data_IF_807186213258
#
_entry.id   IF_807186213258
#
_cell.length_a   1.000
_cell.length_b   1.000
_cell.length_c   1.000
_cell.angle_alpha   90.00
_cell.angle_beta   90.00
_cell.angle_gamma   90.00
#
_symmetry.space_group_name_H-M   'P 1'
#
loop_
_entity.id
_entity.type
_entity.pdbx_description
1 polymer ?
#
# COMPACT_ATOMS: atom_id res chain seq x y z
N UNK A 1 -5.23 23.45 5.32
CA UNK A 1 -6.25 21.93 5.58
C UNK A 1 -6.18 21.43 4.53
N UNK A 2 -6.68 22.16 3.22
CA UNK A 2 -6.79 21.31 1.79
C UNK A 2 -5.51 19.86 1.36
N UNK A 3 -4.47 20.52 1.95
CA UNK A 3 -3.04 19.51 1.34
C UNK A 3 -2.99 18.43 2.50
N UNK A 4 -3.76 18.22 3.68
CA UNK A 4 -3.25 17.62 4.33
C UNK A 4 -4.32 16.83 4.10
N UNK A 5 -5.68 17.30 2.88
CA UNK A 5 -6.67 16.08 2.74
C UNK A 5 -6.36 15.11 1.24
N UNK A 6 -4.85 15.83 0.60
CA UNK A 6 -4.46 15.12 -0.71
C UNK A 6 -3.66 13.77 -0.67
N UNK A 7 -3.53 12.76 -0.99
CA UNK A 7 -2.73 12.19 -1.39
C UNK A 7 -1.13 12.10 -1.64
N UNK A 8 -0.19 11.92 -1.17
CA UNK A 8 0.99 12.62 -1.33
C UNK A 8 1.56 11.94 -3.12
N UNK A 9 1.15 10.71 -3.62
CA UNK A 9 1.49 10.29 -4.93
C UNK A 9 0.72 11.31 -5.87
N UNK A 10 -0.74 11.12 -5.95
CA UNK A 10 -1.66 12.06 -7.11
C UNK A 10 -1.85 13.13 -7.20
N UNK A 11 -1.40 13.48 -5.59
CA UNK A 11 -1.71 15.19 -5.18
C UNK A 11 -3.28 15.21 -5.33
N UNK A 12 -4.11 14.63 -5.43
CA UNK A 12 -5.72 14.59 -5.49
C UNK A 12 -6.01 14.58 -3.70
N UNK A 13 -7.56 15.02 -3.57
CA UNK A 13 -8.05 13.87 -2.72
C UNK A 13 -8.21 12.53 -2.46
N UNK A 14 -7.69 12.20 -1.63
CA UNK A 14 -8.25 10.61 -1.19
C UNK A 14 -9.42 10.23 -1.43
N UNK A 15 -9.24 9.24 -2.40
CA UNK A 15 -10.16 8.27 -2.58
C UNK A 15 -9.74 6.25 -2.64
N UNK A 16 -9.61 6.05 -1.54
CA UNK A 16 -10.14 4.68 -0.95
C UNK A 16 -8.49 4.82 0.14
N UNK A 17 -8.52 5.42 0.84
CA UNK A 17 -7.49 5.56 1.38
C UNK A 17 -6.89 4.51 2.23
N UNK A 18 -5.70 4.40 2.16
CA UNK A 18 -5.04 3.23 3.19
C UNK A 18 -3.77 3.75 3.71
N UNK A 19 -3.43 3.27 4.89
CA UNK A 19 -2.23 3.26 5.67
C UNK A 19 -0.99 2.42 5.57
N UNK A 20 0.57 2.97 5.29
CA UNK A 20 1.28 2.38 5.57
C UNK A 20 1.76 2.27 6.66
N UNK A 21 2.32 0.45 7.31
CA UNK A 21 2.96 0.97 9.06
C UNK A 21 4.01 1.58 9.36
N UNK A 22 4.45 2.85 8.15
CA UNK A 22 4.87 4.24 9.06
C UNK A 22 3.33 5.03 9.00
N UNK A 23 2.41 5.27 9.02
CA UNK A 23 1.36 5.69 9.63
C UNK A 23 0.99 6.88 8.26
N UNK A 24 1.82 6.80 7.39
CA UNK A 24 1.79 7.77 6.25
C UNK A 24 0.43 7.20 5.21
N UNK A 25 -0.29 8.19 4.91
CA UNK A 25 -1.83 7.58 4.15
C UNK A 25 -1.95 7.92 2.83
N UNK A 26 -1.67 7.11 1.78
CA UNK A 26 -2.02 7.41 0.50
C UNK A 26 -2.95 6.92 0.08
N UNK A 27 -3.92 6.77 -1.45
CA UNK A 27 -4.68 5.85 -2.12
C UNK A 27 -3.89 4.24 -2.25
N UNK A 28 -5.36 4.15 -2.25
CA UNK A 28 -5.19 2.01 -2.59
C UNK A 28 -4.32 1.77 -3.81
N UNK A 29 -5.03 2.92 -5.09
CA UNK A 29 -4.50 2.54 -6.63
C UNK A 29 -2.91 3.29 -6.57
N UNK A 30 -2.89 4.62 -5.45
CA UNK A 30 -1.30 4.88 -5.48
C UNK A 30 -0.75 3.79 -4.94
N UNK A 31 -0.94 3.10 -3.95
CA UNK A 31 0.07 1.66 -3.45
C UNK A 31 0.24 1.09 -4.48
N UNK A 32 -0.85 0.02 -4.56
CA UNK A 32 -0.45 -0.58 -6.08
C UNK A 32 0.66 -0.07 -6.98
N UNK A 33 0.26 0.89 -7.34
CA UNK A 33 1.17 1.62 -8.40
C UNK A 33 2.34 1.71 -7.68
N UNK A 34 2.82 1.93 -6.65
CA UNK A 34 4.20 2.42 -6.28
C UNK A 34 4.96 0.96 -5.42
N UNK A 35 4.49 -0.04 -5.74
CA UNK A 35 4.51 -1.52 -5.09
C UNK A 35 5.70 -1.99 -6.64
N UNK A 36 6.55 -2.58 -6.04
CA UNK A 36 7.18 -3.15 -6.76
C UNK A 36 8.13 -4.86 -6.33
N UNK A 37 8.23 -5.67 -7.02
CA UNK A 37 9.17 -7.10 -7.00
C UNK A 37 10.00 -6.46 -5.71
N UNK A 38 9.94 -7.34 -4.37
CA UNK A 38 11.35 -7.38 -2.90
C UNK A 38 12.45 -7.85 -3.81
N UNK A 39 12.73 -8.12 -5.09
CA UNK A 39 14.06 -8.57 -5.62
C UNK A 39 14.98 -7.43 -6.36
N UNK A 40 14.30 -6.22 -5.93
CA UNK A 40 14.72 -4.65 -6.50
C UNK A 40 15.51 -3.84 -5.85
N UNK A 41 15.07 -4.44 -4.22
CA UNK A 41 15.71 -3.13 -3.95
C UNK A 41 17.48 -3.32 -3.01
N UNK A 42 18.12 -4.20 -3.68
CA UNK A 42 19.37 -4.32 -2.96
C UNK A 42 20.44 -3.18 -4.68
N UNK A 43 20.22 -2.03 -4.02
CA UNK A 43 21.35 -1.09 -4.10
C UNK A 43 21.70 -0.73 -5.56
N UNK A 44 21.16 -0.05 -6.31
CA UNK A 44 21.85 0.79 -7.32
C UNK A 44 20.99 2.12 -7.31
N UNK A 45 22.04 4.10 -7.06
CA UNK A 45 23.22 4.02 -7.51
C UNK A 45 23.07 5.29 -6.41
N UNK A 46 24.48 5.67 -6.49
CA UNK A 46 25.03 7.04 -6.71
C UNK A 46 26.74 7.06 -6.27
N UNK A 47 27.32 6.62 -7.23
CA UNK A 47 28.43 7.13 -7.31
C UNK A 47 28.92 7.14 -8.81
N UNK A 48 28.77 9.22 -8.67
CA UNK A 48 29.19 9.30 -9.82
C UNK A 48 30.60 9.40 -10.11
N UNK A 49 31.12 8.60 -11.29
CA UNK A 49 32.56 8.82 -11.99
C UNK A 49 31.94 9.09 -13.33
N UNK A 50 32.57 10.51 -13.69
CA UNK A 50 32.10 11.27 -15.25
C UNK A 50 33.44 10.27 -15.79
N UNK A 51 33.52 9.97 -17.08
CA UNK A 51 34.21 10.39 -18.42
C UNK A 51 33.11 10.40 -19.92
N UNK A 52 33.45 11.13 -20.76
CA UNK A 52 33.12 11.46 -21.53
C UNK A 52 33.43 11.47 -23.26
N UNK A 53 32.53 11.23 -24.15
CA UNK A 53 33.66 11.25 -25.61
C UNK A 53 33.70 9.93 -26.09
N UNK A 54 33.18 9.12 -26.74
CA UNK A 54 33.38 9.81 -28.10
C UNK A 54 32.66 8.99 -29.42
N UNK A 55 31.86 9.20 -29.92
CA UNK A 55 30.60 8.12 -30.98
C UNK A 55 31.80 7.58 -31.57
N UNK A 56 31.68 6.91 -33.19
CA UNK A 56 31.98 6.23 -33.97
C UNK A 56 31.42 4.74 -34.43
N UNK A 57 30.60 5.21 -35.77
CA UNK A 57 30.22 4.17 -36.34
C UNK A 57 31.29 2.96 -36.94
N UNK A 58 31.20 2.12 -37.67
CA UNK A 58 31.25 1.23 -38.52
C UNK A 58 31.25 0.04 -38.42
N UNK A 59 30.95 -0.79 -39.50
CA UNK A 59 30.32 -2.47 -39.85
C UNK A 59 32.10 -2.72 -39.85
N UNK A 60 32.10 -4.11 -39.84
CA UNK A 60 32.38 -5.39 -41.09
C UNK A 60 33.90 -5.96 -41.15
N UNK A 61 33.96 -7.29 -41.33
CA UNK A 61 35.10 -8.04 -41.50
C UNK A 61 36.12 -8.91 -41.04
N UNK A 62 35.75 -9.77 -40.89
CA UNK A 62 36.92 -11.68 -41.35
C UNK A 62 38.66 -11.38 -40.75
N UNK A 63 38.83 -12.62 -40.12
CA UNK A 63 40.21 -13.32 -40.66
C UNK A 63 40.51 -13.51 -38.84
N UNK A 64 40.35 -14.56 -38.13
CA UNK A 64 41.07 -15.76 -38.77
C UNK A 64 42.34 -16.09 -37.43
N UNK A 65 42.56 -16.91 -36.86
CA UNK A 65 43.52 -18.08 -36.31
C UNK A 65 44.25 -17.52 -34.31
N UNK A 66 44.03 -18.71 -33.72
CA UNK A 66 44.75 -18.96 -32.97
C UNK A 66 44.30 -18.23 -31.60
N UNK A 67 44.46 -18.92 -30.05
CA UNK A 67 44.93 -20.06 -29.50
C UNK A 67 44.02 -20.51 -28.62
N UNK A 68 43.75 -22.14 -28.39
CA UNK A 68 43.41 -22.68 -27.21
C UNK A 68 43.79 -22.63 -25.80
N UNK A 69 43.00 -22.68 -24.31
CA UNK A 69 43.35 -23.72 -23.37
C UNK A 69 43.94 -22.37 -22.46
N UNK A 70 42.96 -22.45 -21.38
CA UNK A 70 43.17 -22.32 -19.91
C UNK A 70 41.88 -22.72 -19.06
N UNK A 71 41.81 -23.97 -18.77
CA UNK A 71 41.56 -24.96 -17.98
C UNK A 71 42.32 -24.32 -16.19
N UNK A 72 41.58 -23.67 -15.63
CA UNK A 72 42.14 -23.74 -13.99
C UNK A 72 40.67 -23.33 -13.23
N UNK A 73 40.83 -23.34 -12.03
CA UNK A 73 40.64 -24.08 -11.01
C UNK A 73 39.77 -23.86 -9.50
N UNK A 74 39.31 -25.10 -9.49
CA UNK A 74 38.47 -25.09 -8.64
C UNK A 74 39.07 -24.80 -7.24
N UNK A 75 38.84 -23.94 -6.74
CA UNK A 75 39.50 -24.14 -4.81
C UNK A 75 38.43 -24.14 -3.97
N UNK A 76 38.45 -26.03 -3.76
CA UNK A 76 38.17 -26.95 -2.82
C UNK A 76 39.04 -26.09 -1.62
N UNK A 77 38.74 -25.33 -0.26
CA UNK A 77 39.07 -25.77 1.03
C UNK A 77 38.54 -24.48 2.10
N UNK A 78 37.83 -25.21 2.78
CA UNK A 78 38.14 -25.90 3.39
C UNK A 78 38.82 -25.01 5.18
N UNK A 79 38.26 -24.07 5.95
CA UNK A 79 38.65 -24.06 7.26
C UNK A 79 37.66 -23.17 8.19
N UNK A 80 36.56 -24.14 8.91
CA UNK A 80 36.33 -24.20 9.59
C UNK A 80 36.40 -23.52 11.09
N UNK A 81 36.52 -22.19 11.48
CA UNK A 81 36.57 -22.44 13.10
C UNK A 81 35.35 -21.29 13.65
N UNK A 82 34.36 -22.00 14.49
CA UNK A 82 33.43 -21.48 14.84
C UNK A 82 33.88 -20.49 15.83
N UNK A 83 34.33 -18.66 16.12
CA UNK A 83 33.97 -18.06 17.33
C UNK A 83 32.60 -17.97 17.80
N UNK A 84 32.12 -18.83 18.77
CA UNK A 84 30.09 -18.59 19.29
C UNK A 84 30.89 -17.42 20.53
N UNK A 85 29.92 -16.17 19.86
CA UNK A 85 29.59 -15.07 21.17
C UNK A 85 28.85 -13.97 20.63
N UNK A 86 27.88 -13.79 19.70
CA UNK A 86 26.62 -13.05 19.65
C UNK A 86 24.94 -13.40 19.85
N UNK A 87 24.42 -12.43 20.60
CA UNK A 87 23.42 -12.88 20.62
C UNK A 87 22.39 -12.92 19.08
N UNK A 88 21.15 -14.11 19.29
CA UNK A 88 20.17 -14.10 18.75
C UNK A 88 19.67 -12.79 17.70
N UNK A 89 20.29 -12.98 16.49
CA UNK A 89 19.60 -13.02 14.85
C UNK A 89 19.89 -14.33 14.00
N UNK A 90 18.97 -15.30 14.43
CA UNK A 90 18.77 -16.59 13.62
C UNK A 90 18.55 -15.94 12.44
N UNK A 91 19.34 -15.68 11.06
CA UNK A 91 19.43 -16.10 9.96
C UNK A 91 20.09 -17.31 9.60
N UNK A 92 19.65 -17.98 9.52
CA UNK A 92 19.52 -19.49 8.97
C UNK A 92 19.86 -19.26 7.19
N UNK A 93 20.64 -19.43 7.13
CA UNK A 93 20.54 -19.72 5.65
C UNK A 93 20.55 -21.12 5.27
N UNK A 94 18.82 -21.36 4.53
CA UNK A 94 18.25 -22.85 3.91
C UNK A 94 19.19 -22.58 2.43
N UNK A 95 20.18 -23.55 1.79
CA UNK A 95 20.36 -23.89 0.96
C UNK A 95 18.51 -23.77 0.10
N UNK A 96 18.25 -23.48 -0.80
CA UNK A 96 17.34 -23.72 -1.73
C UNK A 96 15.66 -23.86 -1.35
N UNK A 97 15.18 -22.69 -1.00
CA UNK A 97 13.55 -22.86 -0.79
C UNK A 97 13.25 -21.49 -2.03
N UNK A 98 12.46 -21.79 -2.86
CA UNK A 98 11.92 -20.58 -3.66
C UNK A 98 10.84 -19.76 -2.57
N UNK A 99 11.34 -18.22 -2.56
CA UNK A 99 10.48 -17.46 -1.75
C UNK A 99 9.46 -16.96 -3.13
N UNK A 100 7.69 -17.10 -2.51
CA UNK A 100 7.24 -16.68 -3.94
C UNK A 100 6.86 -15.57 -3.81
N UNK A 101 7.04 -14.58 -4.97
CA UNK A 101 6.80 -13.24 -4.83
C UNK A 101 6.47 -11.97 -3.70
N UNK A 102 7.43 -12.00 -2.89
CA UNK A 102 7.51 -11.02 -1.80
C UNK A 102 7.07 -9.72 -2.62
N UNK A 103 6.36 -8.79 -2.36
CA UNK A 103 6.15 -7.24 -2.82
C UNK A 103 6.71 -6.59 -2.00
N UNK A 104 7.32 -4.94 -2.30
CA UNK A 104 7.46 -4.13 -1.42
C UNK A 104 7.26 -3.06 -1.90
N UNK A 105 7.30 -1.61 -0.99
CA UNK A 105 6.88 -0.31 -0.92
C UNK A 105 7.80 0.78 -0.26
N UNK A 106 8.68 1.33 -0.90
CA UNK A 106 9.32 2.56 0.04
C UNK A 106 8.18 4.02 0.01
N UNK A 107 8.07 4.26 1.51
CA UNK A 107 7.26 4.79 1.18
C UNK A 107 8.29 6.71 0.67
N UNK A 108 7.23 7.32 0.54
CA UNK A 108 8.44 8.86 -0.28
C UNK A 108 8.35 9.99 0.77
N UNK A 109 7.54 9.67 2.08
CA UNK A 109 7.84 10.91 2.99
C UNK A 109 8.64 10.65 3.95
N UNK A 110 8.79 9.17 4.45
CA UNK A 110 9.84 8.58 5.26
C UNK A 110 10.54 7.42 4.98
N UNK A 111 11.06 7.20 3.81
CA UNK A 111 12.04 6.10 3.07
C UNK A 111 11.71 4.87 3.56
N UNK A 112 10.66 4.92 4.73
CA UNK A 112 10.68 3.04 5.35
C UNK A 112 9.88 2.23 4.02
N UNK A 113 10.70 1.10 4.28
CA UNK A 113 10.25 0.04 2.98
C UNK A 113 9.58 -1.00 3.61
N UNK A 114 8.12 -1.17 3.62
CA UNK A 114 7.49 -2.31 3.80
C UNK A 114 7.32 -3.15 2.97
N UNK A 115 7.23 -4.93 3.24
CA UNK A 115 7.01 -5.50 2.38
C UNK A 115 5.80 -6.37 3.01
N UNK A 116 5.47 -6.85 1.64
CA UNK A 116 3.88 -7.64 1.63
C UNK A 116 3.95 -9.14 1.26
N UNK A 117 2.80 -9.63 1.01
CA UNK A 117 2.56 -11.30 0.60
C UNK A 117 2.10 -10.91 -0.71
N UNK A 118 1.83 -11.78 -1.36
CA UNK A 118 1.39 -11.51 -2.63
C UNK A 118 0.53 -11.07 -2.61
N UNK A 119 -0.44 -10.63 -2.24
CA UNK A 119 -1.84 -9.70 -2.16
C UNK A 119 -1.42 -8.28 -1.89
N UNK A 120 -0.05 -7.80 -1.75
CA UNK A 120 0.44 -6.47 -1.78
C UNK A 120 -0.26 -5.64 -0.67
N UNK A 121 -0.06 -4.29 -1.63
CA UNK A 121 -1.31 -3.08 -1.08
C UNK A 121 -2.17 -3.62 -0.95
N UNK A 122 -3.08 -4.98 -1.60
CA UNK A 122 -4.34 -4.76 -0.87
C UNK A 122 -4.55 -5.28 0.59
N UNK A 123 -3.62 -5.75 0.91
CA UNK A 123 -3.60 -6.28 2.64
C UNK A 123 -3.57 -4.78 3.41
N UNK A 124 -3.33 -3.61 3.02
CA UNK A 124 -2.96 -2.55 4.00
C UNK A 124 -4.18 -1.96 4.73
N UNK A 125 -4.04 -1.57 6.01
CA UNK A 125 -5.46 -0.94 6.56
C UNK A 125 -5.71 0.41 5.80
N UNK A 126 -7.33 -0.21 5.56
CA UNK A 126 -8.55 1.74 5.13
C UNK A 126 -8.07 2.66 6.34
N UNK A 127 -7.57 3.77 5.36
CA UNK A 127 -7.82 4.88 6.19
C UNK A 127 -9.36 5.63 6.50
N UNK A 128 -10.22 4.86 6.94
CA UNK A 128 -11.58 5.37 7.02
C UNK A 128 -12.11 6.82 7.76
N UNK A 129 -11.39 7.05 8.39
CA UNK A 129 -11.25 8.41 9.20
C UNK A 129 -11.12 9.47 7.96
N UNK A 130 -9.84 9.10 7.22
CA UNK A 130 -9.73 9.95 6.09
C UNK A 130 -10.49 10.17 5.42
N UNK A 131 -11.19 8.83 4.77
CA UNK A 131 -12.32 8.93 3.66
C UNK A 131 -13.35 9.67 4.05
N UNK A 132 -13.83 9.36 5.20
CA UNK A 132 -15.00 10.56 5.84
C UNK A 132 -14.43 11.73 5.80
N UNK A 133 -13.46 12.28 6.12
CA UNK A 133 -13.37 13.70 6.26
C UNK A 133 -13.53 14.28 4.79
N UNK A 134 -12.48 13.89 4.19
CA UNK A 134 -12.61 13.82 2.43
C UNK A 134 -13.79 13.63 1.69
N UNK A 135 -14.61 12.96 2.19
CA UNK A 135 -16.24 13.05 1.52
C UNK A 135 -17.13 13.89 2.07
N UNK A 136 -16.92 14.03 3.44
CA UNK A 136 -17.96 15.43 4.18
C UNK A 136 -17.11 16.54 3.54
N UNK A 137 -15.75 17.02 3.72
CA UNK A 137 -15.06 18.35 3.19
C UNK A 137 -16.02 18.52 1.29
N UNK A 138 -15.28 17.18 1.16
CA UNK A 138 -16.05 17.35 -0.33
C UNK A 138 -17.21 18.02 -1.18
N UNK A 139 -18.62 17.09 0.10
CA UNK A 139 -19.81 17.48 -0.37
C UNK A 139 -20.06 18.63 0.06
N UNK A 140 -19.57 18.90 1.06
CA UNK A 140 -20.13 20.86 1.95
C UNK A 140 -19.10 21.94 0.92
N UNK A 141 -18.19 21.84 -0.39
CA UNK A 141 -17.60 22.14 -0.87
C UNK A 141 -18.06 22.17 -2.57
N UNK A 142 -18.95 20.67 -2.61
CA UNK A 142 -19.49 20.79 -4.29
C UNK A 142 -18.49 19.98 -4.64
N UNK A 143 -16.90 19.39 -4.36
CA UNK A 143 -15.81 19.20 -5.14
C UNK A 143 -16.43 17.91 -6.54
N UNK A 144 -15.84 18.57 -7.46
CA UNK A 144 -16.22 17.44 -8.51
C UNK A 144 -14.54 15.95 -8.15
N UNK A 145 -15.32 15.00 -8.38
CA UNK A 145 -14.73 13.74 -8.35
C UNK A 145 -13.65 13.65 -9.96
N UNK A 146 -12.48 13.41 -9.49
CA UNK A 146 -11.40 13.20 -10.76
C UNK A 146 -11.20 11.74 -11.18
N UNK A 147 -10.65 11.98 -12.22
CA UNK A 147 -10.78 10.38 -13.07
C UNK A 147 -9.01 9.85 -12.41
N UNK A 148 -9.01 8.70 -12.10
CA UNK A 148 -7.64 8.35 -11.88
C UNK A 148 -6.69 7.68 -12.66
N UNK A 149 -7.42 7.18 -14.05
CA UNK A 149 -6.18 6.88 -15.23
C UNK A 149 -5.65 7.98 -16.32
N UNK A 150 -5.68 9.30 -15.85
CA UNK A 150 -5.17 10.33 -16.29
C UNK A 150 -4.11 10.08 -16.15
N UNK A 151 -2.65 10.16 -17.35
CA UNK A 151 -2.13 10.48 -17.42
C UNK A 151 -1.40 11.83 -16.99
N UNK A 152 -1.98 13.03 -17.70
CA UNK A 152 -1.71 14.15 -17.31
C UNK A 152 -2.40 14.85 -16.27
N UNK A 153 -1.59 15.56 -15.64
CA UNK A 153 -2.15 16.93 -14.61
C UNK A 153 -2.39 18.30 -15.29
N UNK A 154 -3.40 18.71 -14.54
CA UNK A 154 -4.41 18.27 -13.89
C UNK A 154 -5.66 16.92 -14.41
N UNK A 155 -5.45 15.85 -13.77
CA UNK A 155 -6.94 14.70 -13.82
C UNK A 155 -7.94 15.66 -14.74
N UNK A 156 -8.36 15.10 -15.69
CA UNK A 156 -9.82 15.43 -15.57
C UNK A 156 -11.26 14.50 -15.05
N UNK A 157 -12.80 15.61 -14.79
CA UNK A 157 -13.70 15.60 -14.11
C UNK A 157 -13.99 14.18 -14.27
N UNK A 158 -13.91 12.88 -13.05
CA UNK A 158 -14.97 11.56 -13.92
C UNK A 158 -15.99 11.84 -13.61
N UNK A 159 -16.47 11.50 -14.83
CA UNK A 159 -17.96 11.09 -15.13
C UNK A 159 -18.67 10.03 -14.68
N UNK A 160 -17.52 8.80 -14.51
CA UNK A 160 -18.39 7.14 -14.58
C UNK A 160 -17.56 6.81 -13.31
N UNK A 161 -17.62 5.71 -12.36
CA UNK A 161 -17.03 4.97 -11.28
C UNK A 161 -17.55 3.81 -11.95
N UNK A 162 -16.88 2.88 -11.95
CA UNK A 162 -16.89 1.29 -12.06
C UNK A 162 -16.71 0.55 -10.49
N UNK A 163 -18.07 0.08 -10.14
CA UNK A 163 -18.56 -0.58 -8.99
C UNK A 163 -17.11 -1.80 -8.36
N UNK A 164 -16.61 -2.69 -9.57
CA UNK A 164 -16.42 -4.08 -9.40
C UNK A 164 -14.73 -3.43 -9.72
N UNK A 165 -14.31 -2.29 -10.46
CA UNK A 165 -12.98 -2.04 -10.34
C UNK A 165 -12.74 -0.94 -8.99
N UNK A 166 -13.66 -0.38 -8.58
CA UNK A 166 -13.57 0.91 -7.33
C UNK A 166 -12.70 1.66 -8.09
N UNK A 167 -12.80 2.09 -9.66
CA UNK A 167 -11.81 3.02 -10.36
C UNK A 167 -13.08 4.15 -10.87
N UNK A 168 -12.47 5.06 -10.75
CA UNK A 168 -12.95 6.76 -11.12
C UNK A 168 -12.61 6.87 -12.66
N UNK A 169 -13.55 7.27 -13.62
CA UNK A 169 -12.91 7.51 -14.97
C UNK A 169 -13.85 8.39 -15.53
N UNK A 170 -13.04 9.43 -16.38
CA UNK A 170 -13.33 10.38 -17.51
C UNK A 170 -13.95 9.26 -18.66
N UNK A 171 -14.78 10.12 -19.78
CA UNK A 171 -14.87 9.73 -20.50
C UNK A 171 -14.09 8.79 -21.17
N UNK A 172 -12.95 9.75 -21.88
CA UNK A 172 -11.87 9.69 -22.24
C UNK A 172 -11.24 8.05 -22.03
N UNK A 173 -11.08 8.03 -20.68
CA UNK A 173 -10.37 7.04 -20.44
C UNK A 173 -11.19 5.51 -20.09
N UNK A 174 -12.72 5.64 -19.84
CA UNK A 174 -13.56 5.11 -19.86
C UNK A 174 -13.32 4.38 -21.35
N UNK A 175 -13.33 4.61 -22.39
CA UNK A 175 -13.28 4.34 -23.71
C UNK A 175 -11.93 3.36 -23.85
N UNK A 176 -10.78 4.07 -23.62
CA UNK A 176 -9.49 3.76 -23.46
C UNK A 176 -9.54 2.34 -22.97
N UNK A 177 -9.70 2.54 -21.05
CA UNK A 177 -8.69 1.43 -20.54
C UNK A 177 -10.21 0.61 -19.99
N UNK A 178 -11.46 1.19 -20.33
CA UNK A 178 -12.53 0.16 -20.01
C UNK A 178 -13.81 0.29 -20.85
N UNK A 179 -13.40 -0.31 -21.90
CA UNK A 179 -14.20 -0.45 -23.21
C UNK A 179 -15.24 -2.06 -22.47
N UNK A 180 -17.08 -1.42 -22.91
CA UNK A 180 -17.74 -2.11 -22.11
C UNK A 180 -17.47 -3.67 -23.13
N UNK A 181 -16.38 -4.45 -23.23
CA UNK A 181 -16.57 -5.60 -24.13
C UNK A 181 -15.75 -6.63 -23.35
N UNK A 182 -15.80 -8.10 -23.48
CA UNK A 182 -14.94 -8.93 -23.36
C UNK A 182 -15.20 -9.24 -21.54
N UNK A 183 -14.02 -9.22 -20.51
CA UNK A 183 -14.59 -9.90 -18.97
C UNK A 183 -15.25 -7.90 -18.80
N UNK A 184 -15.02 -6.88 -19.55
CA UNK A 184 -15.32 -5.72 -18.40
C UNK A 184 -16.92 -5.74 -19.08
N UNK A 185 -17.70 -6.73 -20.01
CA UNK A 185 -18.70 -6.10 -20.07
C UNK A 185 -19.73 -6.15 -19.03
N UNK A 186 -19.29 -7.16 -18.12
CA UNK A 186 -20.08 -7.36 -16.50
C UNK A 186 -20.19 -5.78 -15.78
N UNK A 187 -19.35 -5.17 -15.90
CA UNK A 187 -19.24 -4.06 -14.74
C UNK A 187 -20.03 -3.38 -14.91
N UNK A 188 -20.36 -3.08 -14.09
CA UNK A 188 -21.68 -1.43 -13.50
C UNK A 188 -20.84 -0.45 -13.29
N UNK A 189 -21.18 0.51 -14.09
CA UNK A 189 -20.78 1.63 -14.15
C UNK A 189 -22.09 2.81 -13.77
N UNK A 190 -21.72 3.36 -12.62
CA UNK A 190 -22.88 4.27 -11.94
C UNK A 190 -21.91 5.84 -12.10
N UNK A 191 -23.05 6.79 -10.89
CA UNK A 191 -22.08 8.35 -11.39
C UNK A 191 -21.21 8.43 -9.96
N UNK A 192 -20.31 8.71 -10.36
CA UNK A 192 -19.24 8.90 -9.34
C UNK A 192 -20.19 10.07 -7.90
N UNK A 193 -20.51 9.23 -6.86
CA UNK A 193 -20.96 10.21 -5.87
C UNK A 193 -19.93 10.08 -4.27
N UNK A 194 -19.48 11.10 -4.25
CA UNK A 194 -18.54 10.96 -2.99
C UNK A 194 -19.74 10.86 -1.78
N UNK A 195 -19.57 9.52 -1.19
CA UNK A 195 -19.92 8.68 -0.12
C UNK A 195 -21.63 8.06 -0.37
N UNK A 196 -21.57 7.30 -1.45
CA UNK A 196 -22.53 6.57 -1.99
C UNK A 196 -22.38 5.10 -1.38
N UNK A 197 -22.56 4.97 0.28
CA UNK A 197 -23.09 3.66 0.62
C UNK A 197 -23.91 4.26 1.89
N UNK A 198 -25.60 4.38 1.64
CA UNK A 198 -26.22 4.21 2.97
C UNK A 198 -26.74 5.74 3.42
N UNK A 199 -27.54 6.31 3.07
CA UNK A 199 -28.56 7.15 4.27
C UNK A 199 -29.09 5.83 4.82
N UNK A 200 -28.22 5.72 6.40
CA UNK A 200 -28.32 5.40 7.81
C UNK A 200 -27.73 5.78 8.73
N UNK A 201 -28.11 7.04 9.35
CA UNK A 201 -28.30 7.03 10.16
C UNK A 201 -28.41 5.63 11.38
N UNK A 202 -27.31 5.62 11.63
CA UNK A 202 -26.44 4.62 12.90
C UNK A 202 -25.83 3.26 12.22
N UNK A 203 -25.12 3.06 12.05
CA UNK A 203 -24.62 1.76 11.26
C UNK A 203 -22.96 1.46 12.39
N UNK A 204 -23.65 0.44 12.99
CA UNK A 204 -22.58 -0.64 13.58
C UNK A 204 -21.11 -1.32 12.84
N UNK A 205 -20.36 -0.60 13.87
CA UNK A 205 -18.87 -1.32 13.13
C UNK A 205 -19.22 -2.74 12.91
N UNK A 206 -19.36 -3.30 11.57
CA UNK A 206 -19.49 -4.48 11.10
C UNK A 206 -17.97 -4.55 10.80
N UNK A 207 -17.87 -5.86 10.68
CA UNK A 207 -16.23 -6.95 10.21
C UNK A 207 -16.51 -6.87 8.69
N UNK A 208 -15.09 -6.29 8.59
CA UNK A 208 -15.16 -6.29 6.81
C UNK A 208 -14.92 -7.95 6.29
N UNK A 209 -14.35 -9.16 6.63
CA UNK A 209 -14.69 -10.61 6.66
C UNK A 209 -15.95 -10.67 6.90
N UNK A 210 -16.54 -10.40 8.03
CA UNK A 210 -17.67 -11.01 8.53
C UNK A 210 -19.22 -10.10 8.63
N UNK A 211 -19.67 -10.09 7.73
CA UNK A 211 -20.69 -8.79 7.62
C UNK A 211 -22.05 -9.00 8.53
N UNK A 212 -22.03 -9.72 9.02
CA UNK A 212 -23.06 -9.91 9.93
C UNK A 212 -22.74 -9.97 11.00
N UNK A 213 -21.36 -9.56 11.64
CA UNK A 213 -20.90 -9.82 12.74
C UNK A 213 -20.49 -8.25 13.54
N UNK A 214 -20.46 -7.74 14.72
CA UNK A 214 -19.94 -6.70 14.91
C UNK A 214 -18.46 -6.62 15.48
N UNK A 215 -17.98 -5.97 15.07
CA UNK A 215 -16.17 -5.55 15.43
C UNK A 215 -16.91 -4.95 16.99
N UNK A 216 -16.36 -5.86 18.09
CA UNK A 216 -16.79 -5.34 19.64
C UNK A 216 -15.01 -5.72 20.69
N UNK A 217 -14.19 -6.10 19.51
CA UNK A 217 -12.78 -6.80 20.38
C UNK A 217 -11.98 -5.79 19.65
N UNK A 218 -10.25 -5.98 20.55
CA UNK A 218 -9.17 -5.48 19.91
C UNK A 218 -8.08 -6.10 20.09
N UNK A 219 -7.69 -6.48 19.42
CA UNK A 219 -6.24 -7.67 19.13
C UNK A 219 -5.14 -6.82 19.54
N UNK A 220 -4.49 -6.87 20.77
CA UNK A 220 -3.48 -5.86 21.24
C UNK A 220 -2.34 -6.33 20.51
N UNK A 221 -2.03 -7.64 19.86
CA UNK A 221 -0.92 -8.16 19.15
C UNK A 221 -0.74 -7.40 18.02
N UNK A 222 -2.12 -7.33 17.35
CA UNK A 222 -2.44 -7.06 15.79
C UNK A 222 -2.93 -5.39 15.80
N UNK A 223 -3.14 -4.80 17.04
CA UNK A 223 -3.04 -3.39 16.92
C UNK A 223 -4.82 -3.35 15.61
N UNK A 224 -5.27 -4.01 16.01
CA UNK A 224 -6.71 -4.06 15.32
C UNK A 224 -7.86 -4.27 15.61
N UNK A 225 -8.91 -4.15 15.19
CA UNK A 225 -10.68 -4.23 16.23
C UNK A 225 -11.02 -5.34 14.73
N UNK A 226 -11.37 -6.38 15.70
CA UNK A 226 -12.07 -7.80 15.45
C UNK A 226 -13.25 -8.20 15.60
N UNK A 227 -13.91 -8.82 14.64
CA UNK A 227 -15.14 -9.37 15.57
C UNK A 227 -14.56 -11.08 15.92
N UNK A 228 -15.85 -11.28 16.43
CA UNK A 228 -16.03 -12.48 17.56
C UNK A 228 -15.59 -13.74 16.60
N UNK A 229 -16.05 -13.98 15.35
CA UNK A 229 -15.59 -14.78 14.11
C UNK A 229 -14.27 -14.32 13.56
N UNK A 230 -13.60 -13.17 13.55
CA UNK A 230 -12.17 -13.07 13.59
C UNK A 230 -10.98 -13.80 14.67
N UNK A 231 -11.85 -13.99 15.49
CA UNK A 231 -11.04 -14.59 16.89
C UNK A 231 -10.87 -16.21 17.21
N UNK A 232 -12.05 -16.81 16.54
CA UNK A 232 -12.48 -17.82 16.39
C UNK A 232 -11.34 -18.59 14.98
N UNK A 233 -11.21 -17.66 14.45
CA UNK A 233 -10.08 -17.91 12.75
C UNK A 233 -9.03 -18.11 13.45
N UNK A 234 -7.89 -18.45 13.03
CA UNK A 234 -6.45 -19.08 12.96
C UNK A 234 -6.05 -17.36 13.26
N UNK A 235 -6.25 -16.70 12.68
CA UNK A 235 -5.49 -15.37 12.49
C UNK A 235 -5.44 -14.84 13.74
N UNK A 236 -6.21 -14.62 14.25
CA UNK A 236 -6.58 -14.12 15.91
C UNK A 236 -6.47 -14.83 17.05
N UNK A 237 -6.43 -16.46 17.29
CA UNK A 237 -7.20 -17.56 18.19
C UNK A 237 -6.13 -17.76 19.21
N UNK A 238 -5.14 -16.67 18.98
CA UNK A 238 -4.04 -17.42 19.77
C UNK A 238 -3.67 -15.76 20.28
N UNK A 239 -4.28 -14.58 20.05
CA UNK A 239 -3.81 -13.04 19.92
C UNK A 239 -4.63 -12.72 21.62
N UNK A 240 -3.96 -12.01 22.22
CA UNK A 240 -4.43 -11.14 23.53
C UNK A 240 -5.20 -10.00 23.02
N UNK A 241 -6.49 -10.40 23.34
CA UNK A 241 -7.69 -9.59 22.79
C UNK A 241 -8.61 -8.99 24.10
N UNK A 242 -8.63 -7.35 24.22
CA UNK A 242 -9.45 -6.78 24.73
C UNK A 242 -11.04 -6.18 24.44
N UNK A 243 -11.93 -6.06 25.43
CA UNK A 243 -12.95 -5.34 24.02
C UNK A 243 -13.01 -4.10 24.10
N UNK A 244 -13.48 -3.70 22.70
CA UNK A 244 -13.61 -2.24 22.20
C UNK A 244 -14.03 -1.10 23.38
N UNK A 245 -14.79 -1.22 23.96
CA UNK A 245 -15.30 -0.63 25.08
C UNK A 245 -14.27 -0.39 26.21
N UNK A 246 -13.58 -1.12 26.95
CA UNK A 246 -12.78 -1.11 27.59
C UNK A 246 -11.51 -0.25 27.16
N UNK A 247 -11.38 -0.51 25.88
CA UNK A 247 -10.38 0.59 25.24
C UNK A 247 -10.20 1.97 24.80
N UNK A 248 -11.59 1.86 24.68
CA UNK A 248 -11.74 3.18 24.30
C UNK A 248 -12.39 3.66 25.42
N UNK A 249 -12.65 3.53 26.52
CA UNK A 249 -12.78 4.29 27.90
C UNK A 249 -11.34 4.51 28.21
N UNK A 250 -10.52 3.47 28.49
CA UNK A 250 -9.03 3.91 28.87
C UNK A 250 -8.67 5.21 28.02
N UNK A 251 -8.61 5.28 26.82
CA UNK A 251 -7.57 5.94 25.62
C UNK A 251 -8.60 7.16 25.86
N UNK A 252 -9.81 7.40 26.40
CA UNK A 252 -10.49 8.75 26.42
C UNK A 252 -10.26 9.38 27.96
N UNK A 253 -10.02 8.79 28.57
CA UNK A 253 -8.73 9.18 29.77
C UNK A 253 -7.58 9.31 29.63
N UNK A 254 -6.74 9.13 29.04
CA UNK A 254 -5.40 9.63 28.18
C UNK A 254 -5.32 10.73 27.50
N UNK A 255 -6.35 10.74 27.02
CA UNK A 255 -6.91 12.05 26.23
C UNK A 255 -8.09 12.92 26.17
N UNK A 256 -8.23 13.17 27.29
CA UNK A 256 -9.28 14.55 27.20
C UNK A 256 -9.00 15.99 26.85
N UNK A 257 -9.43 16.28 25.50
CA UNK A 257 -9.46 17.26 24.75
C UNK A 257 -7.88 17.49 24.29
N UNK A 258 -7.95 17.51 22.46
CA UNK A 258 -7.51 17.88 21.67
C UNK A 258 -8.82 18.90 20.50
N UNK A 259 -9.13 19.89 21.04
CA UNK A 259 -9.53 21.24 20.45
C UNK A 259 -8.87 22.40 20.81
N UNK A 260 -8.06 22.57 19.97
CA UNK A 260 -7.59 23.99 19.92
C UNK A 260 -6.00 23.91 18.80
N UNK A 261 -5.65 25.16 18.01
CA UNK A 261 -5.39 25.25 16.44
C UNK A 261 -4.08 24.87 17.01
N UNK A 262 -3.15 23.94 17.15
CA UNK A 262 -1.75 24.12 16.35
C UNK A 262 -1.66 22.18 15.75
N UNK A 263 -0.70 22.71 14.96
CA UNK A 263 0.01 21.43 14.06
C UNK A 263 0.85 20.53 15.18
N UNK A 264 -0.15 19.44 15.02
CA UNK A 264 0.96 18.34 15.77
C UNK A 264 -0.20 16.77 15.23
N UNK A 265 0.76 16.11 14.87
CA UNK A 265 0.27 14.55 13.95
C UNK A 265 -1.06 13.78 14.73
N UNK A 266 -2.11 13.68 14.39
CA UNK A 266 -2.66 12.98 15.20
C UNK A 266 -2.31 11.20 15.65
N UNK A 267 -2.15 10.96 16.75
CA UNK A 267 -1.87 10.16 16.98
C UNK A 267 -2.67 9.06 17.34
N UNK A 268 -2.43 7.56 16.46
CA UNK A 268 -2.54 6.32 16.61
C UNK A 268 -4.08 5.48 17.09
N UNK A 269 -5.02 6.52 16.89
CA UNK A 269 -6.64 5.81 16.41
C UNK A 269 -7.60 6.85 15.39
N UNK A 270 -7.04 6.10 14.23
CA UNK A 270 -8.77 6.50 13.35
C UNK A 270 -8.71 5.10 12.25
N UNK A 271 -8.26 4.24 12.62
CA UNK A 271 -8.21 2.80 11.56
C UNK A 271 -9.52 1.79 11.95
N UNK A 272 -10.34 2.78 12.57
CA UNK A 272 -11.18 1.95 13.26
C UNK A 272 -12.76 2.27 13.00
N UNK A 273 -13.33 3.21 12.28
CA UNK A 273 -14.73 4.27 12.03
C UNK A 273 -14.63 4.21 10.62
#
# INVERSE_FOLDING_TARGET
MEEELRCFACKQFYNNPVLLPCYHGTCLHCALNLQQPANQNAGTANVNVVTENAESVASGSSGDYQESDKLSILSETDSGVVCTSRPNSYVGTPNGVLFPSALSLACPLCHKVVYFDDNGAHNLPKYRVMQSIVDRYGELRNLTLKCQMCELEPAKDATVMCEQCEVLYCDSCRESCHPARGPLAKHVLSEPKRGGTSTSKTKDGKCPDHPEEPINMYCLVCKLSVCALCLMDSRHASHDVQSLAIMCKAQKVRFPKLSGPSGGNPSIIAVVS
#
